data_IF_610076793830
#
_entry.id   IF_610076793830
#
_cell.length_a   1.000
_cell.length_b   1.000
_cell.length_c   1.000
_cell.angle_alpha   90.00
_cell.angle_beta   90.00
_cell.angle_gamma   90.00
#
_symmetry.space_group_name_H-M   'P 1'
#
loop_
_entity.id
_entity.type
_entity.pdbx_description
1 polymer ?
#
# COMPACT_ATOMS: atom_id res chain seq x y z
N UNK A 1 16.04 -53.77 -1.02
CA UNK A 1 14.42 -53.42 -0.16
C UNK A 1 15.12 -51.84 0.20
N UNK A 2 16.47 -52.34 1.19
CA UNK A 2 16.99 -50.72 1.55
C UNK A 2 16.95 -49.68 0.29
N UNK A 3 17.77 -49.94 -0.75
CA UNK A 3 17.60 -48.56 -2.04
C UNK A 3 16.70 -48.28 -2.56
N UNK A 4 15.37 -48.99 -2.18
CA UNK A 4 14.22 -48.16 -2.70
C UNK A 4 13.54 -47.63 -1.11
N UNK A 5 13.59 -47.48 -0.40
CA UNK A 5 13.56 -46.90 0.46
C UNK A 5 14.74 -45.30 0.88
N UNK A 6 15.70 -45.94 0.61
CA UNK A 6 16.59 -44.47 0.51
C UNK A 6 16.11 -43.66 -0.62
N UNK A 7 15.95 -44.14 -1.92
CA UNK A 7 15.17 -43.34 -2.77
C UNK A 7 13.91 -42.57 -2.71
N UNK A 8 13.36 -43.15 -2.11
CA UNK A 8 11.40 -42.51 -1.15
C UNK A 8 11.85 -41.53 -0.32
N UNK A 9 12.72 -41.55 0.89
CA UNK A 9 13.48 -40.96 1.64
C UNK A 9 14.13 -39.48 0.97
N UNK A 10 14.79 -39.78 -0.35
CA UNK A 10 15.42 -38.33 -0.79
C UNK A 10 14.61 -37.75 -1.85
N UNK A 11 13.23 -38.38 -2.30
CA UNK A 11 12.05 -37.94 -2.64
C UNK A 11 11.08 -37.00 -1.56
N UNK A 12 10.85 -37.56 -1.00
CA UNK A 12 10.41 -36.37 0.23
C UNK A 12 11.16 -35.57 0.43
N UNK A 13 12.55 -35.36 1.27
CA UNK A 13 13.26 -34.53 1.77
C UNK A 13 13.52 -33.41 0.49
N UNK A 14 13.12 -34.00 -0.80
CA UNK A 14 13.07 -33.02 -2.00
C UNK A 14 12.16 -32.08 -2.28
N UNK A 15 10.67 -32.84 -1.67
CA UNK A 15 9.60 -31.96 -2.09
C UNK A 15 9.35 -31.14 -1.10
N UNK A 16 10.24 -31.18 0.66
CA UNK A 16 10.63 -30.43 1.86
C UNK A 16 11.25 -29.02 1.55
N UNK A 17 12.46 -29.53 0.56
CA UNK A 17 13.21 -28.52 -0.19
C UNK A 17 12.70 -27.16 -0.67
N UNK A 18 11.83 -27.85 -1.87
CA UNK A 18 11.07 -26.86 -2.44
C UNK A 18 9.65 -26.64 -1.93
N UNK A 19 9.21 -26.50 -1.58
CA UNK A 19 8.05 -26.56 -0.22
C UNK A 19 8.78 -24.95 0.72
N UNK A 20 10.05 -25.66 1.13
CA UNK A 20 10.73 -24.49 2.12
C UNK A 20 11.14 -23.32 1.37
N UNK A 21 11.45 -23.79 -0.22
CA UNK A 21 12.27 -22.09 -0.72
C UNK A 21 10.64 -21.35 -1.44
N UNK A 22 9.89 -22.01 -1.32
CA UNK A 22 8.41 -21.20 -2.11
C UNK A 22 8.02 -20.52 -0.34
N UNK A 23 8.10 -21.10 0.39
CA UNK A 23 7.51 -20.21 1.63
C UNK A 23 8.80 -18.89 1.80
N UNK A 24 10.25 -19.38 1.79
CA UNK A 24 11.14 -18.08 2.08
C UNK A 24 10.58 -17.11 0.81
N UNK A 25 10.49 -17.24 -0.12
CA UNK A 25 10.31 -16.24 -1.05
C UNK A 25 9.12 -15.28 -0.62
N UNK A 26 8.11 -15.89 -0.31
CA UNK A 26 6.85 -14.79 0.74
C UNK A 26 7.21 -13.78 1.56
N UNK A 27 8.51 -13.86 1.88
CA UNK A 27 8.62 -12.52 3.25
C UNK A 27 9.63 -12.03 2.54
N UNK A 28 10.22 -11.97 2.02
CA UNK A 28 10.80 -10.87 1.02
C UNK A 28 10.25 -9.58 1.09
N UNK A 29 9.20 -9.30 0.88
CA UNK A 29 9.02 -7.56 0.54
C UNK A 29 8.12 -7.22 1.74
N UNK A 30 8.88 -6.78 3.05
CA UNK A 30 8.13 -6.25 4.38
C UNK A 30 8.33 -4.68 3.73
N UNK A 31 7.43 -4.02 3.06
CA UNK A 31 6.68 -2.50 3.15
C UNK A 31 6.28 -2.53 4.39
N UNK A 32 6.29 -1.58 5.11
CA UNK A 32 5.78 -1.83 6.64
C UNK A 32 4.00 -0.73 6.28
N UNK A 33 2.76 -1.71 6.41
CA UNK A 33 2.18 -1.02 6.94
C UNK A 33 1.21 0.15 8.40
N UNK A 34 1.58 1.62 8.12
CA UNK A 34 1.26 2.10 9.62
C UNK A 34 -0.39 2.44 9.10
N UNK A 35 -0.88 2.04 10.15
CA UNK A 35 -2.19 2.10 10.05
C UNK A 35 -2.41 3.55 10.80
N UNK A 36 -4.17 3.94 10.18
CA UNK A 36 -4.51 5.12 11.15
C UNK A 36 -5.93 5.25 11.22
N UNK A 37 -6.75 4.84 10.18
CA UNK A 37 -8.28 4.16 10.44
C UNK A 37 -8.11 2.65 9.83
N UNK A 38 -7.43 2.14 9.20
CA UNK A 38 -7.64 0.71 8.68
C UNK A 38 -6.39 -0.06 8.76
N UNK A 39 -6.45 -1.35 9.17
CA UNK A 39 -5.49 -2.41 9.55
C UNK A 39 -5.02 -2.80 8.12
N UNK A 40 -5.61 -2.72 6.88
CA UNK A 40 -5.93 -3.18 5.82
C UNK A 40 -5.39 -2.29 4.52
N UNK A 41 -4.53 -2.11 3.93
CA UNK A 41 -4.13 -0.91 2.85
C UNK A 41 -5.59 -0.85 1.86
N UNK A 42 -6.08 0.66 1.71
CA UNK A 42 -6.89 0.76 1.03
C UNK A 42 -6.82 2.82 0.27
N UNK A 43 -7.30 2.81 -1.09
CA UNK A 43 -7.24 3.87 -1.05
C UNK A 43 -8.03 5.09 -0.19
N UNK A 44 -7.47 6.38 0.23
CA UNK A 44 -8.30 7.23 0.72
C UNK A 44 -9.61 7.75 -0.13
N UNK A 45 -10.42 7.77 0.89
CA UNK A 45 -12.05 8.58 0.69
C UNK A 45 -12.16 9.47 0.68
N UNK A 46 -12.93 10.63 -0.73
CA UNK A 46 -13.26 11.53 -0.59
C UNK A 46 -14.42 11.72 -0.16
N UNK A 47 -15.28 12.96 0.96
CA UNK A 47 -16.53 12.66 0.99
C UNK A 47 -16.79 14.14 0.61
N UNK A 48 -17.85 14.71 0.42
CA UNK A 48 -18.15 16.27 -0.36
C UNK A 48 -19.44 16.46 -0.46
N UNK A 49 -19.91 17.29 1.16
CA UNK A 49 -21.01 17.70 2.06
C UNK A 49 -21.16 19.04 1.28
N UNK A 50 -22.37 19.09 0.43
CA UNK A 50 -22.67 20.57 0.39
C UNK A 50 -23.95 20.98 0.98
N UNK A 51 -23.56 22.26 2.05
CA UNK A 51 -24.61 22.46 2.90
C UNK A 51 -25.33 23.93 2.31
N UNK A 52 -26.68 23.94 2.99
CA UNK A 52 -27.82 24.52 2.88
C UNK A 52 -27.25 25.99 2.51
N UNK A 53 -26.25 26.61 2.78
CA UNK A 53 -26.11 27.91 2.93
C UNK A 53 -24.91 28.47 1.52
N UNK A 54 -24.41 27.39 0.94
CA UNK A 54 -23.90 27.65 -0.19
C UNK A 54 -22.53 27.07 -0.18
N UNK A 55 -21.49 26.98 0.99
CA UNK A 55 -20.51 26.44 0.96
C UNK A 55 -20.46 24.63 1.14
N UNK A 56 -19.18 24.66 0.73
CA UNK A 56 -19.00 22.97 0.44
C UNK A 56 -17.98 22.30 1.73
N UNK A 57 -17.66 21.66 2.59
CA UNK A 57 -17.21 20.79 3.17
C UNK A 57 -16.70 19.44 2.53
N UNK A 58 -15.30 19.19 2.31
CA UNK A 58 -14.92 18.37 1.58
C UNK A 58 -13.77 17.69 2.49
N UNK A 59 -14.47 16.45 3.42
CA UNK A 59 -13.41 15.44 4.00
C UNK A 59 -12.88 14.54 3.40
N UNK A 60 -11.53 14.35 3.62
CA UNK A 60 -10.73 13.31 3.71
C UNK A 60 -10.13 12.51 4.15
N UNK A 61 -10.32 10.99 4.15
CA UNK A 61 -10.18 10.06 5.36
C UNK A 61 -8.43 9.20 4.25
N UNK A 62 -7.92 9.28 5.23
CA UNK A 62 -6.98 7.97 5.39
C UNK A 62 -6.77 7.03 5.84
N UNK A 63 -6.79 6.27 4.88
CA UNK A 63 -6.57 4.21 5.45
C UNK A 63 -5.45 4.12 6.61
N UNK A 64 -4.01 4.59 6.07
CA UNK A 64 -3.05 4.70 6.68
C UNK A 64 -1.94 4.59 5.76
N UNK A 65 -1.07 4.40 5.65
CA UNK A 65 0.39 4.34 4.54
C UNK A 65 1.25 3.23 4.70
N UNK A 66 2.26 3.06 3.42
CA UNK A 66 3.47 2.42 3.00
C UNK A 66 4.51 3.24 3.60
N UNK A 67 5.21 2.59 4.34
CA UNK A 67 6.85 3.46 4.81
C UNK A 67 7.80 2.52 4.34
N UNK A 68 8.88 2.76 3.91
CA UNK A 68 9.56 2.16 2.63
C UNK A 68 11.10 2.62 3.32
N UNK A 69 12.22 1.65 3.47
CA UNK A 69 13.51 2.70 3.89
C UNK A 69 14.23 2.11 2.70
N UNK A 70 14.44 3.50 1.89
CA UNK A 70 15.36 3.67 0.63
C UNK A 70 16.40 4.16 1.21
N UNK A 71 17.83 3.39 0.93
CA UNK A 71 18.94 4.35 0.70
C UNK A 71 18.93 4.94 2.60
N UNK A 72 18.78 4.59 3.28
CA UNK A 72 18.64 5.32 4.54
C UNK A 72 18.01 6.29 4.87
N UNK A 73 16.90 6.70 3.44
CA UNK A 73 15.66 7.55 3.70
C UNK A 73 14.51 6.86 4.00
N UNK A 74 13.47 7.77 4.47
CA UNK A 74 11.99 6.91 4.42
C UNK A 74 11.23 7.09 3.28
N UNK A 75 10.73 6.97 2.48
CA UNK A 75 9.60 7.09 1.34
C UNK A 75 8.04 6.36 2.03
N UNK A 76 7.09 7.22 1.66
CA UNK A 76 5.70 6.96 1.75
C UNK A 76 4.67 6.67 0.81
N UNK A 77 3.93 5.98 0.47
CA UNK A 77 3.40 5.67 -0.21
C UNK A 77 1.68 5.34 0.29
N UNK A 78 0.62 5.35 -0.43
CA UNK A 78 -0.87 4.80 -0.02
C UNK A 78 -1.46 4.68 -1.26
N UNK A 79 -2.47 4.03 -1.26
CA UNK A 79 -3.11 3.57 -2.40
C UNK A 79 -3.60 4.22 -3.42
N UNK A 80 -3.98 4.61 -4.44
CA UNK A 80 -4.11 6.01 -5.62
C UNK A 80 -3.04 7.10 -5.00
N UNK A 81 -1.74 7.22 -4.29
CA UNK A 81 -1.13 8.33 -4.07
C UNK A 81 0.06 8.66 -5.31
N UNK A 82 0.30 9.21 -5.95
CA UNK A 82 1.12 9.70 -7.12
C UNK A 82 2.35 10.51 -6.09
N UNK A 83 3.67 9.98 -6.71
CA UNK A 83 4.66 10.54 -6.40
C UNK A 83 5.16 12.22 -6.63
N UNK A 84 5.34 13.32 -5.64
CA UNK A 84 5.55 14.64 -6.25
C UNK A 84 6.70 15.00 -7.38
N UNK A 85 7.47 13.78 -7.34
CA UNK A 85 8.79 13.86 -8.13
C UNK A 85 9.26 15.14 -8.46
N UNK A 86 9.00 16.18 -7.30
CA UNK A 86 9.88 17.39 -7.63
C UNK A 86 11.38 17.05 -6.59
N UNK A 87 12.18 17.36 -7.80
CA UNK A 87 14.07 17.26 -7.53
C UNK A 87 14.43 17.71 -5.85
N UNK A 88 14.73 17.35 -5.10
CA UNK A 88 15.81 17.68 -4.09
C UNK A 88 14.54 17.85 -2.95
N UNK A 89 12.97 17.84 -2.84
CA UNK A 89 12.37 17.95 -1.62
C UNK A 89 11.89 15.98 -1.53
N UNK A 90 11.52 16.43 -0.55
CA UNK A 90 10.97 14.91 0.39
C UNK A 90 9.67 14.24 -1.11
N UNK A 91 10.07 13.04 -1.15
CA UNK A 91 8.79 12.49 -1.71
C UNK A 91 7.68 12.45 -1.48
N UNK A 92 6.61 13.10 -0.93
CA UNK A 92 5.49 12.86 -0.78
C UNK A 92 4.28 12.59 -1.23
N UNK A 93 3.48 11.92 -1.22
CA UNK A 93 2.40 10.60 -2.56
C UNK A 93 1.36 12.28 -2.66
N UNK A 94 0.66 12.46 -3.32
CA UNK A 94 -0.34 13.39 -3.55
C UNK A 94 -1.64 12.44 -4.35
N UNK A 95 -2.72 13.12 -4.23
CA UNK A 95 -4.18 12.38 -4.95
C UNK A 95 -4.78 13.84 -5.30
N UNK A 96 -5.41 13.58 -6.14
CA UNK A 96 -6.62 14.96 -6.46
C UNK A 96 -7.87 13.59 -7.02
N UNK A 97 -9.18 14.62 -6.66
CA UNK A 97 -9.93 14.49 -7.28
C UNK A 97 -10.58 15.68 -7.48
N UNK A 98 -11.66 15.57 -8.49
CA UNK A 98 -12.35 16.08 -9.39
C UNK A 98 -13.91 16.76 -8.44
N UNK A 99 -14.06 18.26 -8.18
CA UNK A 99 -15.70 18.56 -7.44
C UNK A 99 -15.90 19.28 -8.57
N UNK A 100 -17.54 19.50 -8.45
CA UNK A 100 -18.15 20.12 -9.11
C UNK A 100 -18.72 21.62 -8.57
N UNK A 101 -17.63 22.68 -8.95
CA UNK A 101 -18.54 24.13 -8.68
C UNK A 101 -19.65 25.02 -9.33
N UNK A 102 -20.20 25.06 -8.77
CA UNK A 102 -21.51 26.00 -10.05
C UNK A 102 -21.10 27.05 -9.73
N UNK A 103 -21.91 27.35 -10.83
CA UNK A 103 -21.30 28.78 -11.26
C UNK A 103 -21.73 30.32 -11.27
N UNK A 104 -22.65 30.44 -10.14
CA UNK A 104 -23.24 31.07 -9.43
C UNK A 104 -22.00 31.16 -7.75
N UNK A 105 -21.78 30.41 -7.26
CA UNK A 105 -20.83 30.00 -6.50
C UNK A 105 -19.84 31.20 -5.98
N UNK A 106 -20.23 32.18 -5.67
CA UNK A 106 -18.91 33.63 -5.39
C UNK A 106 -18.32 32.76 -4.67
N UNK A 107 -17.21 32.16 -4.55
CA UNK A 107 -16.26 31.95 -3.83
C UNK A 107 -15.16 32.49 -3.25
#
# INVERSE_FOLDING_TARGET
MVERVNKQIILIMNRLIVGFILFLGTVLSAREWVEIQSSRPAEPIFNLETHSAGNIEISFELSGYFLDEENGSYRISFPGGVPILEKGAPDLPRIATSIKIPDMANM
#
